data_IF_364730511283
#
_entry.id   IF_364730511283
#
_cell.length_a   1.000
_cell.length_b   1.000
_cell.length_c   1.000
_cell.angle_alpha   90.00
_cell.angle_beta   90.00
_cell.angle_gamma   90.00
#
_symmetry.space_group_name_H-M   'P 1'
#
loop_
_entity.id
_entity.type
_entity.pdbx_description
1 polymer ?
#
# COMPACT_ATOMS: atom_id res chain seq x y z
N UNK A 1 -6.63 -36.08 3.19
CA UNK A 1 -7.50 -35.98 2.22
C UNK A 1 -9.07 -35.76 3.09
N UNK A 2 -9.55 -37.15 2.99
CA UNK A 2 -10.84 -37.74 3.73
C UNK A 2 -10.82 -36.75 5.03
N UNK A 3 -9.40 -36.78 6.04
CA UNK A 3 -10.41 -36.06 6.95
C UNK A 3 -10.63 -34.38 7.54
N UNK A 4 -10.32 -33.92 6.23
CA UNK A 4 -10.82 -32.68 5.65
C UNK A 4 -12.17 -32.24 5.67
N UNK A 5 -12.09 -32.94 4.44
CA UNK A 5 -13.45 -33.17 3.69
C UNK A 5 -14.93 -33.62 4.93
N UNK A 6 -14.75 -34.12 5.70
CA UNK A 6 -15.29 -34.89 7.23
C UNK A 6 -15.50 -33.77 8.27
N UNK A 7 -14.12 -32.03 8.01
CA UNK A 7 -14.43 -31.40 9.32
C UNK A 7 -14.87 -30.08 8.70
N UNK A 8 -15.14 -30.34 7.32
CA UNK A 8 -15.85 -29.11 6.92
C UNK A 8 -17.37 -29.67 6.89
N UNK A 9 -17.64 -30.84 7.00
CA UNK A 9 -19.31 -31.00 7.45
C UNK A 9 -19.72 -31.27 8.39
N UNK A 10 -18.65 -31.31 9.74
CA UNK A 10 -19.54 -31.50 10.99
C UNK A 10 -18.52 -30.24 11.38
N UNK A 11 -18.50 -28.99 10.99
CA UNK A 11 -17.94 -28.04 11.46
C UNK A 11 -17.80 -26.98 10.57
N UNK A 12 -19.41 -26.98 10.43
CA UNK A 12 -19.77 -25.44 9.51
C UNK A 12 -19.69 -24.16 9.83
N UNK A 13 -19.72 -24.00 11.25
CA UNK A 13 -19.49 -22.66 12.02
C UNK A 13 -18.12 -22.32 12.06
N UNK A 14 -17.42 -23.23 12.16
CA UNK A 14 -15.69 -23.15 12.34
C UNK A 14 -15.17 -23.07 10.77
N UNK A 15 -15.71 -23.34 9.37
CA UNK A 15 -14.96 -23.24 8.36
C UNK A 15 -15.73 -22.07 8.01
N UNK A 16 -17.62 -21.68 8.31
CA UNK A 16 -17.28 -20.22 7.84
C UNK A 16 -16.98 -18.98 8.44
N UNK A 17 -16.80 -19.47 9.47
CA UNK A 17 -15.77 -18.41 9.97
C UNK A 17 -14.56 -18.01 9.67
N UNK A 18 -13.62 -18.80 9.03
CA UNK A 18 -12.47 -19.25 8.36
C UNK A 18 -12.73 -18.46 7.51
N UNK A 19 -14.09 -18.48 6.51
CA UNK A 19 -14.04 -17.98 5.32
C UNK A 19 -14.33 -16.25 5.33
N UNK A 20 -14.93 -16.21 6.57
CA UNK A 20 -15.21 -14.36 6.95
C UNK A 20 -14.05 -14.02 7.17
N UNK A 21 -13.42 -14.44 8.35
CA UNK A 21 -12.15 -13.98 8.34
C UNK A 21 -10.89 -13.77 7.52
N UNK A 22 -10.69 -14.99 6.04
CA UNK A 22 -10.17 -14.87 5.47
C UNK A 22 -10.43 -13.71 4.06
N UNK A 23 -11.66 -13.50 3.96
CA UNK A 23 -12.55 -12.59 3.28
C UNK A 23 -11.92 -10.91 3.44
N UNK A 24 -12.07 -10.59 4.86
CA UNK A 24 -11.90 -9.85 5.38
C UNK A 24 -10.65 -9.31 5.89
N UNK A 25 -9.51 -10.39 5.89
CA UNK A 25 -8.05 -10.08 5.69
C UNK A 25 -7.89 -9.94 4.11
N UNK A 26 -8.42 -10.67 3.22
CA UNK A 26 -8.08 -10.37 1.56
C UNK A 26 -8.09 -8.88 1.47
N UNK A 27 -9.73 -8.15 1.81
CA UNK A 27 -10.20 -7.22 1.85
C UNK A 27 -9.17 -6.00 2.47
N UNK A 28 -8.45 -6.26 3.58
CA UNK A 28 -8.14 -5.17 4.84
C UNK A 28 -6.44 -5.35 3.84
N UNK A 29 -5.70 -6.35 3.41
CA UNK A 29 -4.60 -6.05 2.42
C UNK A 29 -4.83 -5.30 1.01
N UNK A 30 -5.53 -5.44 0.46
CA UNK A 30 -6.54 -5.10 -0.70
C UNK A 30 -6.48 -3.42 -0.25
N UNK A 31 -7.15 -2.74 0.61
CA UNK A 31 -7.29 -1.85 1.04
C UNK A 31 -6.09 -0.87 1.31
N UNK A 32 -5.17 -1.48 1.52
CA UNK A 32 -3.48 -0.89 1.93
C UNK A 32 -2.89 -0.99 1.12
N UNK A 33 -3.08 -1.95 -0.12
CA UNK A 33 -2.41 -1.36 -1.07
C UNK A 33 -2.30 -0.70 -2.26
N UNK A 34 -1.36 0.33 -1.83
CA UNK A 34 -1.51 1.51 -2.87
C UNK A 34 -1.64 1.22 -4.15
N UNK A 35 -1.82 1.73 -5.39
CA UNK A 35 -2.34 1.36 -6.87
C UNK A 35 -0.29 1.22 -7.32
N UNK A 36 0.04 -0.15 -7.48
CA UNK A 36 1.26 -0.63 -8.17
C UNK A 36 1.22 0.24 -9.64
N UNK A 37 2.32 0.99 -9.55
CA UNK A 37 2.74 1.66 -11.05
C UNK A 37 4.36 1.41 -11.79
N UNK A 38 4.38 1.03 -12.94
CA UNK A 38 5.35 0.80 -13.40
C UNK A 38 6.50 1.69 -12.96
N UNK A 39 7.61 2.05 -13.92
CA UNK A 39 8.44 2.75 -13.43
C UNK A 39 8.41 3.97 -15.13
N UNK A 40 7.65 3.40 -16.44
CA UNK A 40 7.07 3.80 -17.40
C UNK A 40 5.80 4.66 -16.80
N UNK A 41 5.05 4.29 -16.57
CA UNK A 41 4.01 4.73 -15.82
C UNK A 41 4.12 5.68 -14.57
N UNK A 42 4.88 5.74 -13.89
CA UNK A 42 5.61 6.98 -13.16
C UNK A 42 6.25 8.03 -13.59
N UNK A 43 7.13 7.77 -14.71
CA UNK A 43 7.37 8.87 -15.56
C UNK A 43 6.18 9.65 -16.08
N UNK A 44 5.38 9.02 -16.52
CA UNK A 44 4.00 9.44 -17.24
C UNK A 44 2.88 10.90 -16.26
N UNK A 45 3.10 10.11 -15.42
CA UNK A 45 2.48 10.58 -14.01
C UNK A 45 2.83 11.95 -13.61
N UNK A 46 4.41 11.71 -13.81
CA UNK A 46 4.84 13.23 -13.20
C UNK A 46 5.40 14.20 -14.11
N UNK A 47 5.08 13.42 -15.45
CA UNK A 47 5.64 14.70 -16.69
C UNK A 47 4.21 15.29 -16.99
N UNK A 48 2.87 14.31 -16.98
CA UNK A 48 1.96 14.82 -17.70
C UNK A 48 0.85 15.19 -16.84
N UNK A 49 0.92 14.66 -15.40
CA UNK A 49 -0.06 14.26 -14.51
C UNK A 49 0.35 15.27 -12.86
N UNK A 50 1.31 15.80 -13.20
CA UNK A 50 1.69 16.64 -11.99
C UNK A 50 2.12 15.82 -11.38
N UNK A 51 2.44 14.76 -10.90
CA UNK A 51 2.60 13.50 -10.03
C UNK A 51 3.76 13.81 -9.19
N UNK A 52 3.53 13.99 -8.05
CA UNK A 52 4.89 14.25 -7.19
C UNK A 52 5.47 12.63 -6.53
N UNK A 53 7.20 12.87 -6.48
CA UNK A 53 7.47 11.78 -5.89
C UNK A 53 7.98 11.61 -4.31
N UNK A 54 7.06 10.74 -3.66
CA UNK A 54 7.13 11.00 -2.14
C UNK A 54 8.16 9.62 -2.11
N UNK A 55 9.48 9.71 -1.62
CA UNK A 55 10.51 9.17 -0.66
C UNK A 55 10.10 8.95 0.73
N UNK A 56 9.92 7.63 0.79
CA UNK A 56 9.31 7.52 2.59
C UNK A 56 10.31 6.35 3.63
N UNK A 57 11.98 6.66 2.50
CA UNK A 57 12.62 6.35 3.12
C UNK A 57 13.45 7.31 4.32
N UNK A 58 14.28 6.40 5.63
CA UNK A 58 15.28 7.50 6.38
C UNK A 58 15.96 8.33 5.46
N UNK A 59 15.72 9.64 6.35
CA UNK A 59 17.05 10.80 5.55
C UNK A 59 18.76 10.00 5.37
N UNK A 60 18.95 9.01 5.80
CA UNK A 60 20.23 8.44 5.59
C UNK A 60 20.61 8.22 4.27
N UNK A 61 19.16 6.87 3.98
CA UNK A 61 19.02 6.69 2.56
C UNK A 61 18.55 7.39 1.49
N UNK A 62 18.21 8.64 1.49
CA UNK A 62 17.71 9.01 0.86
C UNK A 62 19.10 10.17 0.14
N UNK A 63 19.94 10.11 0.97
CA UNK A 63 21.06 11.52 0.93
C UNK A 63 22.08 10.47 0.26
N UNK A 64 22.06 9.35 0.30
CA UNK A 64 23.31 8.08 -0.17
C UNK A 64 22.47 7.96 -1.74
N UNK A 65 21.64 8.37 -2.54
CA UNK A 65 20.53 8.35 -3.41
C UNK A 65 18.92 8.06 -3.69
N UNK A 66 18.88 9.04 -4.49
CA UNK A 66 17.28 9.08 -4.68
C UNK A 66 16.89 9.54 -5.88
N UNK A 67 15.56 9.47 -6.30
CA UNK A 67 15.00 9.83 -7.67
C UNK A 67 15.17 11.31 -7.87
N UNK A 68 15.35 12.06 -8.69
CA UNK A 68 15.89 13.50 -8.90
C UNK A 68 14.12 13.93 -8.27
N UNK A 69 13.86 15.34 -8.12
CA UNK A 69 13.10 15.76 -7.52
C UNK A 69 12.08 15.48 -6.24
N UNK A 70 12.53 14.23 -6.00
CA UNK A 70 11.77 13.23 -5.22
C UNK A 70 11.56 14.42 -3.69
N UNK A 71 10.57 14.14 -3.25
CA UNK A 71 10.46 14.84 -1.44
C UNK A 71 10.64 13.73 -0.37
N UNK A 72 11.52 14.00 0.30
CA UNK A 72 11.61 13.18 0.99
C UNK A 72 10.82 13.39 2.15
N UNK A 73 9.93 12.36 2.89
CA UNK A 73 9.24 12.96 4.38
C UNK A 73 9.40 11.10 4.46
N UNK A 74 10.28 10.70 5.59
CA UNK A 74 10.21 9.36 6.37
C UNK A 74 8.90 9.08 6.93
N UNK A 75 8.69 7.57 7.24
CA UNK A 75 7.23 7.40 7.11
C UNK A 75 6.79 7.28 8.66
N UNK A 76 7.85 7.82 9.54
CA UNK A 76 7.70 7.75 11.26
C UNK A 76 7.03 9.30 11.20
N UNK A 77 7.51 10.42 10.52
CA UNK A 77 7.03 11.53 10.34
C UNK A 77 5.92 11.57 9.06
N UNK A 78 5.49 11.04 8.69
CA UNK A 78 4.39 11.09 7.28
C UNK A 78 3.06 11.47 7.35
N UNK A 79 2.57 11.20 8.70
CA UNK A 79 0.93 11.74 9.46
C UNK A 79 1.68 13.07 9.96
N UNK A 80 2.49 13.60 10.21
CA UNK A 80 3.09 15.28 11.07
C UNK A 80 2.88 15.81 9.69
N UNK A 81 3.84 15.27 8.48
CA UNK A 81 4.47 16.32 7.27
C UNK A 81 3.35 16.16 6.26
N UNK A 82 1.95 15.26 6.23
CA UNK A 82 1.30 15.44 5.19
C UNK A 82 0.28 16.50 5.03
N UNK A 83 0.85 17.81 5.36
CA UNK A 83 -0.19 18.53 4.94
C UNK A 83 0.84 19.35 4.30
N UNK A 84 2.57 19.15 3.72
CA UNK A 84 3.13 19.53 2.70
C UNK A 84 2.53 18.61 1.45
N UNK A 85 2.02 17.42 1.41
CA UNK A 85 1.46 17.16 0.15
C UNK A 85 0.03 17.82 -0.34
N UNK A 86 -0.59 18.65 0.77
CA UNK A 86 -2.07 19.17 0.43
C UNK A 86 -1.39 20.09 -0.18
N UNK A 87 -0.77 20.49 -0.50
CA UNK A 87 -0.09 21.83 -1.88
C UNK A 87 0.34 21.27 -3.25
N UNK A 88 0.36 19.73 -3.34
CA UNK A 88 0.34 19.17 -4.68
C UNK A 88 -0.73 17.88 -4.96
N UNK A 89 -1.72 18.27 -4.39
CA UNK A 89 -2.62 17.88 -4.29
C UNK A 89 -3.65 18.39 -5.31
N UNK A 90 -3.95 17.85 -6.66
CA UNK A 90 -5.20 18.30 -7.79
C UNK A 90 -6.52 17.57 -7.18
N UNK A 91 -7.34 18.63 -7.20
CA UNK A 91 -8.60 18.15 -6.33
C UNK A 91 -9.30 17.54 -7.81
#
# INVERSE_FOLDING_TARGET
MIRFLEFLGNHPILSGLWLVLCAALIAYLKSKSARSVSPQQATILVNRENGIMLDIRDRKDYEKGHIVDAINIPLAKLNERSVELDKHKTL
#
